data_IF_011803102829
#
_entry.id   IF_011803102829
#
_cell.length_a   1.000
_cell.length_b   1.000
_cell.length_c   1.000
_cell.angle_alpha   90.00
_cell.angle_beta   90.00
_cell.angle_gamma   90.00
#
_symmetry.space_group_name_H-M   'P 1'
#
loop_
_entity.id
_entity.type
_entity.pdbx_description
1 polymer ?
#
# COMPACT_ATOMS: atom_id res chain seq x y z
N UNK A 1 30.66 -2.52 12.09
CA UNK A 1 29.97 -2.26 13.75
C UNK A 1 28.12 -2.72 13.59
N UNK A 2 27.80 -3.41 13.88
CA UNK A 2 26.30 -3.27 14.30
C UNK A 2 25.92 -2.64 15.28
N UNK A 3 25.73 -1.22 15.09
CA UNK A 3 24.92 -0.53 16.11
C UNK A 3 23.30 -1.08 15.92
N UNK A 4 23.39 -1.79 17.38
CA UNK A 4 21.67 -2.25 17.85
C UNK A 4 20.86 -0.95 17.32
N UNK A 5 20.04 -1.11 16.53
CA UNK A 5 18.85 -0.31 15.98
C UNK A 5 17.51 -0.49 17.21
N UNK A 6 17.45 0.92 17.74
CA UNK A 6 16.72 0.82 18.76
C UNK A 6 15.09 1.30 18.34
N UNK A 7 14.56 0.39 17.65
CA UNK A 7 13.01 0.41 17.54
C UNK A 7 12.42 1.93 17.89
N UNK A 8 12.71 2.03 19.49
CA UNK A 8 12.15 3.38 20.53
C UNK A 8 12.16 4.54 20.24
N UNK A 9 13.34 4.62 19.34
CA UNK A 9 14.21 6.02 19.21
C UNK A 9 13.72 6.22 17.66
N UNK A 10 12.77 5.23 16.91
CA UNK A 10 12.89 5.99 15.77
C UNK A 10 11.41 6.32 15.55
N UNK A 11 10.91 7.94 14.97
CA UNK A 11 9.82 7.99 14.93
C UNK A 11 9.01 7.33 13.91
N UNK A 12 9.48 7.02 12.85
CA UNK A 12 8.49 6.72 11.57
C UNK A 12 8.50 5.60 11.93
N UNK A 13 9.60 4.48 12.75
CA UNK A 13 9.08 3.50 12.84
C UNK A 13 7.61 2.66 13.80
N UNK A 14 7.40 4.03 14.53
CA UNK A 14 6.56 4.03 16.17
C UNK A 14 5.16 4.51 15.23
N UNK A 15 5.58 5.51 14.12
CA UNK A 15 4.03 5.81 13.28
C UNK A 15 3.96 4.51 12.77
N UNK A 16 4.57 3.57 11.66
CA UNK A 16 3.94 2.60 11.14
C UNK A 16 3.34 1.39 11.83
N UNK A 17 4.34 1.27 12.86
CA UNK A 17 3.86 0.12 13.94
C UNK A 17 2.57 0.31 14.23
N UNK A 18 1.80 1.83 14.61
CA UNK A 18 0.73 2.33 15.04
C UNK A 18 -0.59 2.08 13.84
N UNK A 19 0.40 2.58 12.62
CA UNK A 19 -0.91 2.65 11.38
C UNK A 19 -0.87 0.51 10.98
N UNK A 20 -0.26 0.07 11.46
CA UNK A 20 -0.34 -1.41 11.27
C UNK A 20 -1.28 -1.80 12.23
N UNK A 21 -0.78 -1.62 13.74
CA UNK A 21 -1.71 -1.51 14.69
C UNK A 21 -3.38 -1.16 14.61
N UNK A 22 -3.47 0.08 14.22
CA UNK A 22 -4.50 0.69 14.12
C UNK A 22 -5.82 -0.46 13.21
N UNK A 23 -4.95 -0.66 11.96
CA UNK A 23 -5.19 -1.30 10.90
C UNK A 23 -6.09 -3.01 10.89
N UNK A 24 -5.10 -4.07 11.88
CA UNK A 24 -5.72 -4.93 13.16
C UNK A 24 -6.33 -4.63 14.01
N UNK A 25 -6.80 -3.04 14.74
CA UNK A 25 -7.62 -3.11 15.71
C UNK A 25 -9.27 -2.77 14.92
N UNK A 26 -9.50 -1.74 13.72
CA UNK A 26 -10.09 -1.99 12.94
C UNK A 26 -10.86 -3.61 12.02
N UNK A 27 -10.14 -4.83 12.37
CA UNK A 27 -10.33 -5.78 11.48
C UNK A 27 -11.49 -6.19 12.60
N UNK A 28 -10.33 -6.16 13.84
CA UNK A 28 -11.22 -6.98 15.24
C UNK A 28 -12.37 -6.16 15.70
N UNK A 29 -13.20 -5.36 15.25
CA UNK A 29 -14.36 -4.25 15.60
C UNK A 29 -13.12 -3.61 16.89
N UNK A 30 -12.74 -3.59 17.42
CA UNK A 30 -11.94 -2.90 19.18
C UNK A 30 -12.22 -1.27 18.82
N UNK A 31 -13.49 -0.35 18.79
CA UNK A 31 -13.74 0.51 18.48
C UNK A 31 -12.94 1.51 19.45
N UNK A 32 -12.87 1.03 20.65
CA UNK A 32 -12.02 2.06 21.92
C UNK A 32 -10.64 2.27 21.54
N UNK A 33 -9.69 0.92 21.10
CA UNK A 33 -8.33 1.37 20.73
C UNK A 33 -8.33 1.78 19.26
N UNK A 34 -9.68 2.11 18.29
CA UNK A 34 -9.49 2.60 17.27
C UNK A 34 -9.41 4.28 17.11
N UNK A 35 -10.42 4.66 18.14
CA UNK A 35 -10.61 5.69 18.81
C UNK A 35 -9.36 6.24 19.19
N UNK A 36 -9.36 5.62 20.20
CA UNK A 36 -7.52 6.46 21.09
C UNK A 36 -6.44 6.15 20.78
N UNK A 37 -6.10 5.20 19.50
CA UNK A 37 -4.91 5.96 18.73
C UNK A 37 -5.42 6.03 17.50
N UNK A 38 -6.14 6.95 17.14
CA UNK A 38 -6.47 7.61 15.78
C UNK A 38 -6.73 9.16 16.46
N UNK A 39 -6.56 9.30 17.89
CA UNK A 39 -7.06 11.21 18.19
C UNK A 39 -5.46 11.01 18.54
N UNK A 40 -4.69 9.99 18.97
CA UNK A 40 -3.39 10.09 19.48
C UNK A 40 -2.34 10.44 18.38
N UNK A 41 -2.81 9.77 17.30
CA UNK A 41 -2.21 9.82 16.11
C UNK A 41 -2.20 11.57 15.52
N UNK A 42 -3.18 11.97 15.66
CA UNK A 42 -3.14 13.02 15.09
C UNK A 42 -2.97 14.66 15.93
N UNK A 43 -3.01 14.06 16.93
CA UNK A 43 -2.21 15.11 18.14
C UNK A 43 -0.72 15.08 17.79
N UNK A 44 -0.02 13.71 17.80
CA UNK A 44 1.09 13.97 18.10
C UNK A 44 1.81 13.56 16.59
N UNK A 45 0.78 13.94 15.74
CA UNK A 45 2.26 13.71 14.57
C UNK A 45 1.67 14.98 13.51
N UNK A 46 1.00 16.25 14.23
CA UNK A 46 0.46 17.36 13.35
C UNK A 46 2.19 17.97 13.12
N UNK A 47 1.80 18.75 12.24
CA UNK A 47 2.67 19.54 11.61
C UNK A 47 3.66 20.75 12.50
N UNK A 48 2.61 20.83 13.52
CA UNK A 48 3.21 21.90 14.76
C UNK A 48 4.54 21.43 16.05
N UNK A 49 3.97 19.40 15.83
CA UNK A 49 5.04 18.18 16.97
C UNK A 49 6.47 18.92 16.86
N UNK A 50 7.10 18.71 17.34
CA UNK A 50 8.85 18.29 16.79
C UNK A 50 8.60 16.69 15.78
N UNK A 51 7.81 16.04 16.95
CA UNK A 51 7.61 14.39 15.78
C UNK A 51 6.88 14.36 14.52
N UNK A 52 6.04 14.89 14.68
CA UNK A 52 5.31 15.14 12.84
C UNK A 52 6.41 15.92 12.53
N UNK A 53 7.25 17.10 12.78
CA UNK A 53 8.11 17.35 11.30
C UNK A 53 9.36 16.85 11.37
N UNK A 54 9.50 15.97 12.51
CA UNK A 54 10.87 15.19 12.07
C UNK A 54 10.10 13.57 11.09
N UNK A 55 8.84 13.46 11.42
CA UNK A 55 7.99 12.29 10.89
C UNK A 55 8.09 12.78 9.51
N UNK A 56 8.07 14.02 9.04
CA UNK A 56 8.05 14.57 7.50
C UNK A 56 9.34 14.28 6.78
N UNK A 57 10.45 14.33 7.79
CA UNK A 57 11.68 14.76 7.42
C UNK A 57 12.21 12.75 7.35
N UNK A 58 11.37 11.81 7.69
CA UNK A 58 11.14 10.63 7.17
C UNK A 58 11.33 10.03 5.90
N UNK A 59 9.56 11.27 5.67
CA UNK A 59 8.81 10.50 4.43
C UNK A 59 9.44 11.25 3.16
N UNK A 60 10.07 12.17 3.38
CA UNK A 60 10.56 12.84 2.16
C UNK A 60 12.03 11.85 1.73
N UNK A 61 12.67 10.80 2.42
CA UNK A 61 13.29 10.21 2.24
C UNK A 61 13.01 9.25 1.67
N UNK A 62 12.20 8.42 2.36
CA UNK A 62 12.02 7.23 2.30
C UNK A 62 10.47 6.86 0.89
N UNK A 63 9.87 8.30 0.50
CA UNK A 63 8.43 8.11 -0.09
C UNK A 63 9.56 9.39 -1.37
N UNK A 64 10.70 9.20 -1.83
CA UNK A 64 11.08 10.18 -2.70
C UNK A 64 10.27 10.62 -3.82
N UNK A 65 10.68 11.70 -4.57
CA UNK A 65 9.74 12.25 -5.57
C UNK A 65 10.41 12.10 -6.75
N UNK A 66 11.54 11.24 -6.83
CA UNK A 66 12.32 10.97 -7.51
C UNK A 66 13.12 9.83 -8.01
N UNK A 67 13.72 9.23 -9.05
CA UNK A 67 14.80 8.51 -9.16
C UNK A 67 15.97 9.12 -9.40
N UNK A 68 16.16 10.51 -9.66
CA UNK A 68 17.71 11.44 -9.80
C UNK A 68 18.80 10.98 -8.83
N UNK A 69 19.61 10.53 -8.81
CA UNK A 69 20.69 10.52 -8.00
C UNK A 69 20.95 11.90 -6.77
N UNK A 70 21.26 12.89 -7.70
CA UNK A 70 21.97 13.96 -7.46
C UNK A 70 20.47 14.99 -6.58
N UNK A 71 19.51 14.36 -6.99
CA UNK A 71 18.61 14.86 -6.49
C UNK A 71 17.98 14.69 -5.14
N UNK A 72 17.74 12.94 -5.14
CA UNK A 72 18.07 12.32 -3.88
C UNK A 72 18.89 12.42 -2.33
N UNK A 73 20.26 12.36 -3.24
CA UNK A 73 21.64 12.60 -2.26
C UNK A 73 21.18 14.42 -1.29
N UNK A 74 20.32 15.74 -2.56
CA UNK A 74 20.69 16.64 -1.85
C UNK A 74 19.13 16.98 -0.89
N UNK A 75 18.73 15.73 -1.34
CA UNK A 75 17.28 15.83 -0.58
C UNK A 75 17.67 15.31 1.50
N UNK A 76 18.50 13.91 0.90
CA UNK A 76 19.17 13.43 2.24
C UNK A 76 20.01 14.98 3.28
N UNK A 77 20.64 15.52 2.61
CA UNK A 77 21.42 16.52 3.11
C UNK A 77 20.37 17.58 3.77
N UNK A 78 19.61 18.21 2.83
CA UNK A 78 18.35 19.24 3.30
C UNK A 78 17.63 18.96 4.78
N UNK A 79 17.64 17.68 4.52
CA UNK A 79 16.43 16.72 5.67
C UNK A 79 17.53 16.56 7.38
N UNK A 80 18.37 16.42 6.55
CA UNK A 80 19.67 16.44 7.75
C UNK A 80 20.07 17.21 8.49
N UNK A 81 20.19 18.66 7.84
CA UNK A 81 20.34 20.21 8.28
C UNK A 81 19.12 20.79 8.69
N UNK A 82 17.76 20.16 8.34
CA UNK A 82 16.83 20.43 9.12
C UNK A 82 16.33 19.64 10.61
N UNK A 83 16.71 18.43 10.09
CA UNK A 83 16.98 17.38 11.41
C UNK A 83 17.74 18.06 12.70
N UNK A 84 18.48 18.42 12.63
CA UNK A 84 19.67 19.01 13.61
C UNK A 84 19.19 20.40 14.02
N UNK A 85 18.32 21.06 13.40
CA UNK A 85 17.63 21.97 13.92
C UNK A 85 16.93 22.15 14.69
N UNK A 86 16.15 20.78 14.61
CA UNK A 86 14.84 20.73 15.91
C UNK A 86 15.73 20.51 17.13
N UNK A 87 14.73 20.70 18.15
CA UNK A 87 15.52 21.15 19.67
C UNK A 87 15.22 19.83 19.95
N UNK A 88 16.61 18.70 20.11
CA UNK A 88 16.59 17.39 20.55
C UNK A 88 16.17 16.62 21.72
N UNK A 89 15.90 17.83 22.68
CA UNK A 89 15.30 17.70 23.96
C UNK A 89 14.25 17.68 24.38
N UNK A 90 13.37 18.17 23.38
CA UNK A 90 12.19 18.50 23.55
C UNK A 90 11.39 17.33 22.76
N UNK A 91 12.19 16.91 21.52
CA UNK A 91 12.14 16.19 20.59
C UNK A 91 11.98 14.58 21.03
N UNK A 92 12.77 14.18 21.90
CA UNK A 92 12.62 12.87 22.89
C UNK A 92 12.19 13.04 24.18
N UNK A 93 11.69 13.80 24.27
CA UNK A 93 10.42 14.24 25.42
C UNK A 93 9.38 14.01 24.95
N UNK A 94 8.92 14.45 23.83
CA UNK A 94 7.73 14.09 23.20
C UNK A 94 7.74 12.63 22.51
N UNK A 95 8.68 12.17 22.29
CA UNK A 95 8.62 10.45 21.97
C UNK A 95 8.58 9.62 23.38
N UNK A 96 9.17 10.11 24.39
CA UNK A 96 9.15 9.42 25.46
C UNK A 96 7.58 8.77 25.80
N UNK A 97 6.87 10.38 25.82
CA UNK A 97 5.09 10.63 26.20
C UNK A 97 4.16 9.95 25.24
N UNK A 98 4.93 9.71 23.97
CA UNK A 98 4.25 9.19 22.77
C UNK A 98 4.05 7.16 23.08
N UNK A 99 5.69 7.50 23.12
CA UNK A 99 5.90 6.15 23.92
C UNK A 99 5.18 5.01 24.73
N UNK A 100 5.34 5.91 25.69
CA UNK A 100 4.33 5.60 27.29
C UNK A 100 3.01 5.44 26.73
N UNK A 101 2.16 6.63 25.99
CA UNK A 101 0.67 6.44 25.30
C UNK A 101 0.25 5.78 24.85
N UNK A 102 0.98 5.11 24.17
CA UNK A 102 1.17 3.88 23.19
C UNK A 102 1.11 2.58 23.53
N UNK A 103 1.93 2.50 24.56
CA UNK A 103 1.93 1.32 25.62
C UNK A 103 1.14 1.08 26.54
N UNK A 104 0.60 2.11 26.61
CA UNK A 104 -1.29 2.07 27.31
C UNK A 104 -1.95 1.67 26.90
N UNK A 105 -2.16 2.04 25.34
CA UNK A 105 -3.67 1.55 24.24
C UNK A 105 -2.93 0.41 24.25
N UNK A 106 -1.87 -0.05 23.57
CA UNK A 106 -1.89 -1.75 23.52
C UNK A 106 -0.61 -1.62 23.88
N UNK A 107 0.07 -2.90 24.41
CA UNK A 107 1.68 -2.91 24.62
C UNK A 107 1.99 -3.77 23.24
N UNK A 108 1.34 -4.54 22.44
CA UNK A 108 1.50 -5.49 21.33
C UNK A 108 1.60 -4.05 20.30
N UNK A 109 1.26 -2.74 20.26
CA UNK A 109 1.88 -2.27 19.14
C UNK A 109 3.27 -2.38 18.90
N UNK A 110 4.40 -2.23 19.68
CA UNK A 110 5.35 -2.69 19.56
C UNK A 110 5.93 -3.74 18.69
N UNK A 111 5.26 -4.53 18.82
CA UNK A 111 5.52 -5.78 18.17
C UNK A 111 5.07 -6.10 16.70
N UNK A 112 4.68 -5.07 16.19
CA UNK A 112 3.97 -4.91 14.70
C UNK A 112 5.02 -5.46 13.81
N UNK A 113 4.55 -6.04 12.71
CA UNK A 113 5.86 -6.55 11.84
C UNK A 113 5.88 -4.81 10.91
N UNK A 114 7.09 -4.42 10.42
CA UNK A 114 6.97 -3.24 9.87
C UNK A 114 8.49 -4.18 8.76
N UNK A 115 7.56 -4.19 7.52
CA UNK A 115 8.78 -4.50 6.29
C UNK A 115 9.50 -3.47 6.04
N UNK A 116 9.58 -2.15 6.01
CA UNK A 116 10.08 -1.21 5.72
C UNK A 116 11.50 -0.96 6.79
N UNK A 117 11.08 -1.91 7.85
CA UNK A 117 12.23 -1.30 9.13
C UNK A 117 13.41 -1.35 9.11
N UNK A 118 13.98 -2.07 7.81
CA UNK A 118 15.20 -1.92 7.81
C UNK A 118 16.11 -0.27 7.21
N UNK A 119 15.33 0.19 6.16
CA UNK A 119 15.13 1.34 5.53
C UNK A 119 14.92 2.29 6.51
N UNK A 120 13.82 2.36 7.19
CA UNK A 120 14.24 3.21 8.32
C UNK A 120 14.73 3.42 9.43
N UNK A 121 15.40 2.15 9.80
CA UNK A 121 16.64 2.20 10.31
C UNK A 121 17.72 2.69 10.35
N UNK A 122 18.11 2.61 8.64
CA UNK A 122 19.59 2.97 8.28
C UNK A 122 18.98 4.56 8.36
N UNK A 123 17.94 5.34 7.62
CA UNK A 123 17.80 6.72 8.01
C UNK A 123 17.72 6.98 9.64
N UNK A 124 17.44 6.71 11.08
CA UNK A 124 17.53 6.82 11.83
C UNK A 124 19.09 6.76 12.02
N UNK A 125 20.40 5.92 11.73
CA UNK A 125 21.60 5.89 11.57
C UNK A 125 22.18 7.23 11.55
N UNK A 126 21.53 7.82 10.15
CA UNK A 126 22.01 9.04 9.19
C UNK A 126 21.67 10.35 10.04
N UNK A 127 20.64 10.53 10.92
CA UNK A 127 19.99 11.25 11.54
C UNK A 127 20.85 11.19 13.08
N UNK A 128 21.72 10.35 13.59
CA UNK A 128 22.62 10.00 13.89
C UNK A 128 23.85 11.30 14.78
N UNK A 129 23.94 11.62 15.21
CA UNK A 129 25.53 12.22 15.50
C UNK A 129 26.24 11.56 15.92
N UNK A 130 26.46 10.09 16.36
CA UNK A 130 27.51 9.20 16.77
C UNK A 130 28.60 8.98 16.12
N UNK A 131 27.70 8.56 14.40
CA UNK A 131 28.23 8.49 13.85
C UNK A 131 29.33 8.82 12.90
N UNK A 132 30.24 8.03 12.41
CA UNK A 132 31.43 8.88 11.48
C UNK A 132 30.64 9.38 10.25
N UNK A 133 31.39 10.39 9.69
CA UNK A 133 31.53 11.22 8.30
C UNK A 133 31.17 9.81 7.94
N UNK A 134 32.35 9.12 7.33
CA UNK A 134 32.60 8.00 6.59
C UNK A 134 31.65 7.03 6.26
N UNK A 135 31.50 6.55 8.02
CA UNK A 135 30.07 5.75 7.79
C UNK A 135 28.62 6.19 7.41
N UNK A 136 28.54 7.74 7.75
CA UNK A 136 27.07 8.27 6.89
C UNK A 136 26.81 8.40 6.19
N UNK A 137 28.33 8.80 5.40
CA UNK A 137 28.52 8.48 3.72
C UNK A 137 27.91 7.19 3.15
N UNK A 138 28.38 6.48 3.52
CA UNK A 138 28.44 4.79 2.66
C UNK A 138 27.05 4.09 3.34
N UNK A 139 26.34 5.12 4.45
CA UNK A 139 24.53 4.75 4.56
C UNK A 139 24.02 5.47 3.59
N UNK A 140 24.28 6.62 3.34
CA UNK A 140 23.73 7.39 2.46
C UNK A 140 23.43 7.15 0.93
N UNK A 141 24.69 6.55 0.27
CA UNK A 141 24.92 6.34 -0.88
C UNK A 141 23.93 4.64 -0.71
N UNK A 142 24.25 3.83 -0.49
CA UNK A 142 23.30 2.38 0.07
C UNK A 142 22.03 2.92 0.17
N UNK A 143 21.24 3.68 0.74
CA UNK A 143 19.98 4.31 0.77
C UNK A 143 19.59 5.23 -0.53
N UNK A 144 20.98 6.18 -1.65
CA UNK A 144 19.95 6.50 -2.56
C UNK A 144 20.32 5.28 -3.46
N UNK A 145 20.89 4.41 -3.82
CA UNK A 145 21.06 3.62 -4.56
C UNK A 145 19.91 2.41 -4.11
N UNK A 146 19.36 2.17 -3.00
CA UNK A 146 17.66 1.64 -2.57
C UNK A 146 16.94 2.37 -3.27
N UNK A 147 16.30 3.10 -3.19
CA UNK A 147 15.63 4.32 -4.48
C UNK A 147 15.83 4.19 -5.31
N UNK A 148 17.34 4.42 -5.85
CA UNK A 148 17.54 4.59 -7.66
C UNK A 148 16.90 3.10 -7.82
N UNK A 149 17.07 1.84 -7.62
CA UNK A 149 16.85 0.88 -7.59
C UNK A 149 15.59 0.17 -7.47
N UNK A 150 14.79 0.92 -6.72
CA UNK A 150 13.33 0.68 -6.43
C UNK A 150 12.13 0.82 -7.36
N UNK A 151 11.46 -0.58 -8.21
CA UNK A 151 11.05 -0.77 -9.39
C UNK A 151 9.49 -0.28 -9.10
N UNK A 152 9.69 0.86 -9.09
CA UNK A 152 7.85 2.12 -9.91
C UNK A 152 8.54 3.69 -9.36
N UNK A 153 8.60 4.28 -10.15
CA UNK A 153 7.59 5.69 -9.87
C UNK A 153 6.69 6.21 -10.07
N UNK A 154 5.99 5.90 -8.61
CA UNK A 154 4.45 7.07 -8.89
C UNK A 154 4.59 7.41 -7.28
N UNK A 155 4.71 8.82 -7.45
CA UNK A 155 4.44 9.76 -6.34
C UNK A 155 2.46 9.43 -6.21
N UNK A 156 2.39 8.34 -5.92
CA UNK A 156 0.84 7.92 -5.16
C UNK A 156 1.18 8.61 -3.70
N UNK A 157 0.11 8.94 -3.46
CA UNK A 157 -0.58 9.10 -1.79
C UNK A 157 -1.07 8.34 -2.16
N UNK A 158 -1.28 7.10 -2.20
CA UNK A 158 -2.15 5.56 -2.04
C UNK A 158 -1.54 5.09 -1.30
N UNK A 159 -2.59 4.24 -0.22
CA UNK A 159 -2.19 3.62 0.67
C UNK A 159 -1.15 2.53 0.60
N UNK A 160 -0.74 2.38 -0.30
CA UNK A 160 0.93 1.30 -0.98
C UNK A 160 1.58 1.13 0.25
N UNK A 161 1.43 0.15 1.32
CA UNK A 161 1.62 -0.72 2.35
C UNK A 161 0.78 -0.98 3.61
N UNK A 162 -0.71 -1.12 2.86
CA UNK A 162 -1.32 -2.11 3.72
C UNK A 162 -0.34 -3.71 3.60
N UNK A 163 -0.79 -4.27 4.61
CA UNK A 163 0.26 -5.65 5.09
C UNK A 163 -1.29 -6.78 3.99
N UNK A 164 -0.16 -7.42 3.11
CA UNK A 164 -1.09 -8.36 2.76
C UNK A 164 -2.44 -8.93 3.80
N UNK A 165 -1.91 -8.93 5.05
CA UNK A 165 -2.55 -8.76 6.01
C UNK A 165 -4.23 -8.02 5.95
N UNK A 166 -4.30 -7.18 5.71
CA UNK A 166 -4.99 -6.03 5.19
C UNK A 166 -5.55 -5.99 4.12
N UNK A 167 -4.47 -6.27 3.05
CA UNK A 167 -5.26 -6.84 1.47
C UNK A 167 -6.22 -8.23 1.63
N UNK A 168 -5.91 -9.11 2.38
CA UNK A 168 -6.36 -10.14 2.96
C UNK A 168 -7.99 -9.80 3.41
N UNK A 169 -7.82 -8.71 4.61
CA UNK A 169 -8.68 -8.43 5.16
C UNK A 169 -9.61 -7.18 4.63
N UNK A 170 -9.18 -6.47 3.45
CA UNK A 170 -9.77 -5.45 2.68
C UNK A 170 -10.91 -6.78 2.08
N UNK A 171 -10.25 -7.85 1.39
CA UNK A 171 -10.67 -8.74 0.20
C UNK A 171 -11.79 -9.11 1.26
N UNK A 172 -11.89 -10.20 2.60
CA UNK A 172 -12.80 -10.74 3.42
C UNK A 172 -13.80 -9.47 3.66
N UNK A 173 -13.63 -8.07 3.98
CA UNK A 173 -14.27 -7.56 4.11
C UNK A 173 -15.86 -6.97 3.03
N UNK A 174 -14.97 -6.88 1.49
CA UNK A 174 -15.25 -6.73 1.15
C UNK A 174 -16.51 -7.57 0.30
N UNK A 175 -15.82 -8.95 0.51
CA UNK A 175 -16.68 -10.16 0.24
C UNK A 175 -17.96 -10.59 1.46
N UNK A 176 -17.51 -9.78 2.54
CA UNK A 176 -18.55 -10.15 3.34
C UNK A 176 -19.65 -9.26 3.75
N UNK A 177 -19.59 -7.75 2.55
CA UNK A 177 -20.37 -6.89 2.46
C UNK A 177 -21.00 -6.72 1.61
N UNK A 178 -20.48 -6.87 0.32
CA UNK A 178 -20.72 -7.19 -1.01
C UNK A 178 -20.95 -8.64 -2.02
N UNK A 179 -21.67 -9.25 -0.48
CA UNK A 179 -22.13 -10.81 -0.63
C UNK A 179 -23.03 -10.93 -1.04
N UNK A 180 -24.23 -10.37 -0.97
CA UNK A 180 -25.52 -10.47 -1.50
C UNK A 180 -25.60 -9.87 -3.06
N UNK A 181 -24.60 -8.60 -3.59
CA UNK A 181 -24.85 -7.97 -4.50
C UNK A 181 -23.65 -8.19 -5.63
N UNK A 182 -22.82 -8.98 -5.43
CA UNK A 182 -21.78 -9.37 -6.44
C UNK A 182 -22.01 -10.82 -6.54
N UNK A 183 -21.73 -11.23 -8.37
CA UNK A 183 -21.12 -11.88 -8.50
C UNK A 183 -19.80 -13.15 -8.02
N UNK A 184 -19.90 -14.32 -7.56
CA UNK A 184 -18.77 -15.02 -7.58
C UNK A 184 -17.33 -14.01 -8.15
N UNK A 185 -17.35 -14.85 -9.40
CA UNK A 185 -16.26 -14.09 -10.54
C UNK A 185 -15.95 -12.54 -10.43
N UNK A 186 -16.90 -11.78 -10.19
CA UNK A 186 -16.43 -10.85 -9.55
C UNK A 186 -15.68 -10.28 -8.32
N UNK A 187 -16.06 -11.21 -7.22
CA UNK A 187 -15.29 -11.11 -6.42
C UNK A 187 -13.89 -11.49 -6.24
N UNK A 188 -14.08 -12.52 -7.15
CA UNK A 188 -12.51 -13.02 -7.33
C UNK A 188 -11.54 -12.12 -8.42
N UNK A 189 -12.15 -11.55 -9.15
CA UNK A 189 -11.53 -10.57 -10.18
C UNK A 189 -11.42 -9.65 -9.39
N UNK A 190 -11.56 -8.67 -8.09
CA UNK A 190 -11.47 -8.22 -7.55
C UNK A 190 -10.62 -8.04 -6.25
N UNK A 191 -10.53 -9.19 -5.88
CA UNK A 191 -9.54 -10.42 -4.90
C UNK A 191 -8.17 -9.91 -5.70
N UNK A 192 -8.37 -10.36 -6.84
CA UNK A 192 -7.06 -10.46 -7.49
C UNK A 192 -6.46 -9.22 -7.93
N UNK A 193 -7.15 -8.54 -7.97
CA UNK A 193 -6.94 -7.25 -8.59
C UNK A 193 -6.15 -6.65 -7.63
N UNK A 194 -6.41 -6.40 -6.49
CA UNK A 194 -6.61 -5.76 -5.13
C UNK A 194 -4.82 -6.72 -4.70
N UNK A 195 -4.86 -7.83 -4.88
CA UNK A 195 -3.45 -8.41 -4.66
C UNK A 195 -2.21 -8.33 -5.81
N UNK A 196 -2.75 -8.15 -7.15
CA UNK A 196 -1.53 -7.33 -7.90
C UNK A 196 -1.31 -6.31 -7.46
N UNK A 197 -1.74 -5.16 -7.03
CA UNK A 197 -1.65 -3.89 -6.72
C UNK A 197 0.46 -4.05 -5.95
N UNK A 198 0.37 -5.52 -4.93
CA UNK A 198 1.52 -5.72 -4.03
C UNK A 198 2.53 -6.48 -4.87
N UNK A 199 1.91 -6.86 -6.30
CA UNK A 199 3.32 -7.36 -7.34
C UNK A 199 2.76 -8.68 -7.68
N UNK A 200 1.88 -8.92 -7.09
CA UNK A 200 1.35 -10.65 -7.59
C UNK A 200 0.21 -10.60 -8.87
N UNK A 201 1.25 -9.77 -10.07
CA UNK A 201 0.23 -9.77 -11.19
C UNK A 201 0.45 -10.90 -12.09
N UNK A 202 1.13 -12.23 -11.69
CA UNK A 202 0.72 -13.44 -12.62
C UNK A 202 -0.27 -14.28 -11.83
N UNK A 203 -1.16 -13.88 -10.76
CA UNK A 203 -2.05 -15.19 -10.52
C UNK A 203 -3.86 -13.95 -10.85
N UNK A 204 -3.60 -12.48 -10.98
CA UNK A 204 -4.25 -11.81 -12.08
C UNK A 204 -4.86 -12.41 -13.31
N UNK A 205 -3.34 -12.41 -13.72
CA UNK A 205 -2.95 -12.79 -15.34
C UNK A 205 -4.23 -13.87 -15.71
N UNK A 206 -3.87 -15.00 -14.75
CA UNK A 206 -4.04 -16.16 -15.26
C UNK A 206 -5.40 -16.27 -15.36
N UNK A 207 -5.80 -15.80 -14.14
CA UNK A 207 -7.71 -15.36 -13.59
C UNK A 207 -8.57 -14.83 -14.87
N UNK A 208 -8.12 -13.57 -15.50
CA UNK A 208 -8.24 -12.86 -16.53
C UNK A 208 -8.19 -13.72 -17.92
N UNK A 209 -7.39 -14.96 -18.29
CA UNK A 209 -7.33 -15.62 -19.57
C UNK A 209 -8.25 -16.47 -18.99
N UNK A 210 -8.36 -17.29 -17.78
CA UNK A 210 -9.12 -18.22 -18.08
C UNK A 210 -10.77 -17.50 -17.89
N UNK A 211 -11.41 -16.39 -17.38
CA UNK A 211 -12.54 -15.59 -17.40
C UNK A 211 -12.81 -15.34 -19.05
N UNK A 212 -11.98 -14.63 -19.44
CA UNK A 212 -12.20 -14.05 -21.02
C UNK A 212 -12.68 -15.16 -21.69
N UNK A 213 -11.61 -16.40 -21.45
CA UNK A 213 -12.61 -17.98 -22.74
C UNK A 213 -13.54 -18.10 -21.86
N UNK A 214 -13.59 -18.17 -20.54
CA UNK A 214 -15.37 -18.81 -20.04
C UNK A 214 -16.33 -17.79 -20.65
N UNK A 215 -16.30 -16.57 -21.00
CA UNK A 215 -16.77 -15.67 -21.17
C UNK A 215 -17.48 -15.80 -22.49
N UNK A 216 -16.24 -15.72 -23.19
CA UNK A 216 -16.20 -16.19 -24.70
C UNK A 216 -16.91 -17.51 -25.01
N UNK A 217 -17.08 -18.38 -24.52
CA UNK A 217 -17.87 -19.96 -24.47
C UNK A 217 -19.49 -19.15 -24.39
N UNK A 218 -19.74 -18.94 -23.74
CA UNK A 218 -21.17 -18.41 -22.85
C UNK A 218 -21.55 -17.27 -24.49
N UNK A 219 -20.84 -16.38 -24.72
CA UNK A 219 -21.44 -15.93 -25.34
C UNK A 219 -21.44 -16.26 -27.21
N UNK A 220 -20.45 -17.45 -27.35
CA UNK A 220 -20.68 -18.09 -28.61
C UNK A 220 -21.28 -18.86 -28.93
N UNK A 221 -22.30 -18.94 -27.46
CA UNK A 221 -23.70 -20.01 -26.89
C UNK A 221 -24.80 -19.39 -27.67
N UNK A 222 -24.73 -18.22 -26.88
CA UNK A 222 -25.90 -17.06 -26.81
C UNK A 222 -26.77 -16.55 -28.14
N UNK A 223 -24.88 -16.17 -28.91
CA UNK A 223 -25.35 -15.72 -29.95
C UNK A 223 -25.74 -16.81 -31.63
N UNK A 224 -25.73 -18.33 -31.08
CA UNK A 224 -26.22 -19.28 -32.06
C UNK A 224 -27.83 -19.29 -32.95
N UNK A 225 -28.46 -18.58 -32.23
CA UNK A 225 -30.21 -17.87 -32.56
C UNK A 225 -30.72 -16.70 -32.15
N UNK A 226 -29.62 -15.47 -32.60
CA UNK A 226 -30.14 -14.42 -31.92
C UNK A 226 -29.87 -13.62 -33.15
N UNK A 227 -30.37 -12.58 -33.32
CA UNK A 227 -30.77 -11.23 -34.92
C UNK A 227 -29.35 -10.97 -35.09
N UNK A 228 -29.02 -10.60 -35.94
CA UNK A 228 -27.13 -10.24 -36.72
C UNK A 228 -26.59 -9.09 -36.21
N UNK A 229 -28.35 -7.74 -35.66
CA UNK A 229 -27.43 -6.46 -35.16
C UNK A 229 -27.11 -6.90 -33.53
N UNK A 230 -27.22 -8.21 -32.97
CA UNK A 230 -27.01 -8.48 -31.78
C UNK A 230 -25.99 -9.30 -31.61
N UNK A 231 -25.67 -10.27 -32.98
CA UNK A 231 -24.33 -11.24 -33.25
C UNK A 231 -23.41 -9.91 -33.29
N UNK A 232 -23.54 -8.68 -33.97
CA UNK A 232 -22.31 -7.91 -34.23
C UNK A 232 -22.19 -7.21 -32.90
N UNK A 233 -22.73 -6.36 -31.57
CA UNK A 233 -21.99 -6.11 -30.99
C UNK A 233 -21.53 -7.16 -30.16
N UNK A 234 -21.96 -8.56 -29.97
CA UNK A 234 -21.35 -9.29 -29.03
C UNK A 234 -19.39 -9.30 -29.69
N UNK A 235 -19.72 -9.64 -30.96
CA UNK A 235 -18.21 -9.80 -31.39
C UNK A 235 -17.34 -8.61 -30.97
N UNK A 236 -18.17 -7.16 -31.17
CA UNK A 236 -17.18 -5.75 -30.93
C UNK A 236 -16.78 -6.35 -29.54
N UNK A 237 -17.73 -6.69 -28.28
CA UNK A 237 -17.97 -7.30 -27.07
C UNK A 237 -16.41 -8.01 -26.95
N UNK A 238 -16.31 -9.06 -27.71
CA UNK A 238 -15.28 -10.37 -28.06
C UNK A 238 -14.00 -9.49 -28.22
N UNK A 239 -14.00 -8.57 -28.94
CA UNK A 239 -12.69 -7.97 -29.46
C UNK A 239 -12.20 -7.31 -28.01
N UNK A 240 -13.06 -6.44 -28.08
CA UNK A 240 -12.40 -5.64 -26.86
C UNK A 240 -12.18 -6.34 -25.65
N UNK A 241 -12.20 -7.42 -25.43
CA UNK A 241 -11.83 -8.27 -24.24
C UNK A 241 -10.72 -9.32 -24.41
N UNK A 242 -10.58 -9.39 -25.75
CA UNK A 242 -8.87 -10.33 -26.09
C UNK A 242 -8.00 -8.76 -25.33
N UNK A 243 -8.27 -7.28 -25.53
CA UNK A 243 -7.35 -6.70 -25.36
C UNK A 243 -6.62 -6.81 -23.60
N UNK A 244 -7.57 -7.49 -22.75
CA UNK A 244 -7.61 -7.41 -21.68
C UNK A 244 -6.23 -8.88 -20.77
N UNK A 245 -6.67 -9.62 -22.11
CA UNK A 245 -5.48 -10.96 -21.72
C UNK A 245 -3.83 -10.71 -22.37
N UNK A 246 -3.82 -8.99 -23.13
CA UNK A 246 -2.31 -8.48 -23.91
C UNK A 246 -2.17 -7.94 -23.22
N UNK A 247 -2.67 -7.44 -22.00
CA UNK A 247 -2.08 -6.47 -21.08
C UNK A 247 -1.31 -6.56 -19.98
N UNK A 248 0.10 -5.71 -20.21
CA UNK A 248 0.87 -5.87 -18.67
C UNK A 248 0.21 -5.76 -17.13
N UNK A 249 -1.06 -4.94 -16.92
CA UNK A 249 -1.47 -4.30 -16.17
C UNK A 249 -3.07 -3.73 -16.10
N UNK A 250 -3.43 -4.10 -15.22
CA UNK A 250 -5.59 -4.02 -15.70
C UNK A 250 -5.55 -2.42 -15.05
N UNK A 251 -5.95 -1.69 -15.81
CA UNK A 251 -6.29 -0.47 -15.33
C UNK A 251 -7.69 0.01 -14.99
N UNK A 252 -7.81 0.50 -13.83
CA UNK A 252 -9.55 1.25 -13.19
C UNK A 252 -10.57 0.80 -14.26
N UNK A 253 -10.02 0.94 -15.59
CA UNK A 253 -11.26 1.48 -16.93
C UNK A 253 -11.53 -0.21 -16.94
N UNK A 254 -10.65 -1.06 -17.41
CA UNK A 254 -10.72 -2.36 -17.79
C UNK A 254 -11.09 -3.00 -16.54
N UNK A 255 -11.16 -2.98 -15.34
CA UNK A 255 -11.85 -3.11 -14.52
C UNK A 255 -13.10 -3.31 -14.24
N UNK A 256 -13.79 -1.88 -14.23
CA UNK A 256 -15.16 -1.92 -14.02
C UNK A 256 -15.86 -2.63 -15.35
N UNK A 257 -15.12 -2.66 -16.80
CA UNK A 257 -15.64 -3.38 -18.09
C UNK A 257 -15.51 -4.45 -17.99
N UNK A 258 -14.41 -5.39 -17.62
CA UNK A 258 -14.72 -6.78 -17.37
C UNK A 258 -16.01 -7.05 -15.69
N UNK A 259 -16.04 -6.16 -14.90
CA UNK A 259 -17.22 -6.70 -13.48
C UNK A 259 -18.27 -6.63 -14.88
N UNK A 260 -18.63 -5.50 -15.56
CA UNK A 260 -19.84 -4.96 -15.89
C UNK A 260 -20.11 -6.76 -17.11
N UNK A 261 -19.07 -6.83 -18.07
CA UNK A 261 -19.56 -8.03 -18.78
C UNK A 261 -19.26 -9.36 -18.11
N UNK A 262 -18.71 -9.40 -16.67
CA UNK A 262 -19.18 -10.72 -15.84
C UNK A 262 -20.71 -10.51 -15.65
N UNK A 263 -21.53 -9.23 -15.02
CA UNK A 263 -23.00 -9.09 -14.63
C UNK A 263 -23.24 -9.40 -16.28
N UNK A 264 -23.32 -8.98 -17.03
CA UNK A 264 -23.93 -9.33 -18.31
C UNK A 264 -24.29 -10.91 -18.78
N UNK A 265 -22.86 -11.73 -18.51
CA UNK A 265 -22.79 -12.99 -19.17
C UNK A 265 -24.15 -13.68 -17.52
N UNK A 266 -23.61 -13.34 -16.74
CA UNK A 266 -25.06 -14.22 -15.51
C UNK A 266 -25.92 -14.10 -15.78
N UNK A 267 -26.25 -13.08 -16.78
CA UNK A 267 -27.49 -12.80 -16.48
C UNK A 267 -28.33 -13.31 -17.97
N UNK A 268 -27.53 -13.13 -18.82
CA UNK A 268 -27.83 -14.72 -20.23
C UNK A 268 -27.90 -15.85 -19.35
N UNK A 269 -27.13 -16.50 -18.64
CA UNK A 269 -27.11 -17.76 -18.50
C UNK A 269 -28.35 -18.45 -17.45
N UNK A 270 -28.98 -16.82 -16.75
CA UNK A 270 -30.21 -17.06 -16.27
C UNK A 270 -31.50 -16.99 -16.79
N UNK A 271 -31.29 -16.43 -17.86
CA UNK A 271 -32.47 -16.21 -18.66
C UNK A 271 -32.66 -17.56 -19.56
N UNK A 272 -31.62 -18.60 -19.77
CA UNK A 272 -31.73 -19.88 -20.47
C UNK A 272 -32.11 -20.84 -19.80
#
# INVERSE_FOLDING_TARGET
MKMKHNKKKNTAFLYEACLRFLALSIQEKNNKVVKDLTSLLKETFSYKTFLGQELKLYQDIYIPQTKNTKVIEKIIQENKKTFFSIPQDKLNEERSNFLNKISQISPEIMNSFVPTYKMLATINQIFSPFLSPADKIILEEGLTKEIENSKENKPKFKLEHLDNLAYKLFIKKFNEEYSPSLLKEQKELVSKYILSINGDNLTLKIFINEEVGRIKKVLDVYKKNKDVLLVEKINELESSIKDFSNSISLEKEQLIKLLKIQELVSFITKEE
#
